data_IF_365799955707
#
_entry.id   IF_365799955707
#
_cell.length_a   1.000
_cell.length_b   1.000
_cell.length_c   1.000
_cell.angle_alpha   90.00
_cell.angle_beta   90.00
_cell.angle_gamma   90.00
#
_symmetry.space_group_name_H-M   'P 1'
#
loop_
_entity.id
_entity.type
_entity.pdbx_description
1 polymer ?
#
# COMPACT_ATOMS: atom_id res chain seq x y z
N UNK A 1 0.84 61.45 -7.56
CA UNK A 1 1.57 60.81 -7.01
C UNK A 1 1.59 59.68 -5.35
N UNK A 2 0.24 59.90 -5.41
CA UNK A 2 -0.24 59.50 -4.22
C UNK A 2 -1.07 58.07 -4.92
N UNK A 3 -1.36 58.11 -6.04
CA UNK A 3 -2.13 57.18 -6.82
C UNK A 3 -1.32 55.90 -6.84
N UNK A 4 0.24 56.43 -7.31
CA UNK A 4 0.92 54.92 -7.35
C UNK A 4 1.64 54.43 -6.30
N UNK A 5 1.41 55.10 -5.20
CA UNK A 5 1.79 54.64 -4.04
C UNK A 5 0.94 53.56 -3.56
N UNK A 6 -0.35 53.85 -3.74
CA UNK A 6 -1.94 52.86 -3.16
C UNK A 6 -1.73 51.32 -3.94
N UNK A 7 -1.24 51.74 -5.52
CA UNK A 7 -1.31 50.76 -6.55
C UNK A 7 0.09 49.61 -6.32
N UNK A 8 1.35 49.82 -5.89
CA UNK A 8 1.93 49.55 -5.49
C UNK A 8 1.99 48.55 -4.42
N UNK A 9 1.37 49.38 -2.94
CA UNK A 9 1.27 48.50 -1.82
C UNK A 9 -0.12 47.70 -1.71
N UNK A 10 -1.10 47.65 -3.61
CA UNK A 10 -2.26 46.66 -3.46
C UNK A 10 -1.46 45.61 -4.44
N UNK A 11 -0.87 45.76 -4.99
CA UNK A 11 0.16 44.31 -5.82
C UNK A 11 1.22 43.91 -4.95
N UNK A 12 1.46 44.23 -4.23
CA UNK A 12 2.69 43.90 -3.06
C UNK A 12 1.87 43.04 -2.32
N UNK A 13 0.79 43.66 -1.62
CA UNK A 13 -0.17 42.91 -0.59
C UNK A 13 -0.71 41.43 -1.22
N UNK A 14 -0.97 42.02 -2.58
CA UNK A 14 -1.76 41.07 -3.32
C UNK A 14 -0.89 39.60 -4.11
N UNK A 15 -0.06 40.03 -4.33
CA UNK A 15 1.35 38.92 -4.35
C UNK A 15 1.55 38.10 -2.85
N UNK A 16 1.58 38.96 -1.95
CA UNK A 16 2.22 38.06 -0.63
C UNK A 16 1.19 37.18 -0.24
N UNK A 17 -0.24 37.92 -0.34
CA UNK A 17 -1.42 37.14 0.28
C UNK A 17 -1.66 36.04 -0.61
N UNK A 18 -1.37 36.35 -2.02
CA UNK A 18 -1.97 34.69 -2.87
C UNK A 18 -0.61 33.98 -2.61
N UNK A 19 0.30 34.11 -2.73
CA UNK A 19 1.76 33.45 -2.44
C UNK A 19 1.55 32.63 -0.75
N UNK A 20 1.28 33.01 -0.14
CA UNK A 20 0.65 33.13 1.04
C UNK A 20 -0.49 31.75 1.09
N UNK A 21 -1.35 32.38 0.69
CA UNK A 21 -2.78 31.24 0.40
C UNK A 21 -1.92 30.03 -0.20
N UNK A 22 -1.00 30.40 -1.51
CA UNK A 22 -0.87 29.12 -2.32
C UNK A 22 -0.01 28.66 -1.67
N UNK A 23 1.22 29.28 -0.54
CA UNK A 23 1.84 28.01 0.51
C UNK A 23 1.02 27.73 1.48
N UNK A 24 0.18 28.03 1.60
CA UNK A 24 -1.09 27.29 3.02
C UNK A 24 -2.25 26.26 2.54
N UNK A 25 -2.33 26.03 0.89
CA UNK A 25 -2.95 25.30 0.68
C UNK A 25 -2.24 23.79 0.35
N UNK A 26 -0.81 24.44 -0.31
CA UNK A 26 0.76 23.49 -0.36
C UNK A 26 0.83 22.54 0.73
N UNK A 27 1.06 23.55 1.91
CA UNK A 27 0.83 22.88 3.02
C UNK A 27 -0.04 22.10 3.54
N UNK A 28 -1.66 22.51 3.31
CA UNK A 28 -2.33 21.38 4.12
C UNK A 28 -2.39 20.08 3.04
N UNK A 29 -2.19 20.59 1.47
CA UNK A 29 -2.15 19.29 0.86
C UNK A 29 -0.88 18.39 1.09
N UNK A 30 0.10 18.90 1.27
CA UNK A 30 1.27 17.92 2.20
C UNK A 30 0.97 16.72 2.99
N UNK A 31 0.47 17.92 4.22
CA UNK A 31 0.20 17.08 5.18
C UNK A 31 -1.43 16.09 5.45
N UNK A 32 -1.83 16.17 4.41
CA UNK A 32 -3.25 15.16 3.88
C UNK A 32 -2.31 13.77 3.31
N UNK A 33 -1.44 14.36 2.44
CA UNK A 33 -0.35 13.13 1.57
C UNK A 33 0.33 12.41 2.46
N UNK A 34 0.93 13.00 3.51
CA UNK A 34 1.44 12.02 4.12
C UNK A 34 0.78 11.37 5.41
N UNK A 35 -0.72 11.98 5.70
CA UNK A 35 -1.37 11.64 6.56
C UNK A 35 -1.94 9.96 5.52
N UNK A 36 -1.90 10.34 4.41
CA UNK A 36 -2.35 9.04 3.08
C UNK A 36 -1.53 7.77 3.46
N UNK A 37 -0.38 8.45 3.43
CA UNK A 37 0.79 7.76 2.95
C UNK A 37 1.40 6.29 4.04
N UNK A 38 1.61 7.11 5.76
CA UNK A 38 1.28 6.84 6.94
C UNK A 38 0.21 5.93 7.11
N UNK A 39 -0.79 5.62 6.45
CA UNK A 39 -2.33 4.84 6.33
C UNK A 39 -1.65 4.10 5.53
N UNK A 40 -1.34 4.41 4.19
CA UNK A 40 -1.30 2.87 3.62
C UNK A 40 -0.11 1.91 4.13
N UNK A 41 0.83 2.37 4.34
CA UNK A 41 2.07 1.96 5.08
C UNK A 41 1.43 1.20 6.28
N UNK A 42 0.85 1.71 7.26
CA UNK A 42 0.06 1.06 8.18
C UNK A 42 -0.36 -0.17 7.76
N UNK A 43 -1.16 -0.38 7.02
CA UNK A 43 -2.33 -1.09 6.01
C UNK A 43 -1.22 -2.14 5.81
N UNK A 44 -0.06 -1.70 4.88
CA UNK A 44 0.80 -2.89 4.35
C UNK A 44 1.83 -3.56 5.39
N UNK A 45 1.89 -2.93 6.34
CA UNK A 45 2.78 -3.13 7.50
C UNK A 45 2.17 -4.25 8.22
N UNK A 46 0.79 -4.54 8.82
CA UNK A 46 -0.19 -4.95 9.24
C UNK A 46 -0.43 -6.44 8.06
N UNK A 47 -0.55 -6.24 7.25
CA UNK A 47 -0.24 -7.53 5.83
C UNK A 47 0.68 -8.24 5.89
N UNK A 48 2.01 -7.40 5.69
CA UNK A 48 3.35 -8.25 6.13
C UNK A 48 3.17 -9.20 7.56
N UNK A 49 3.33 -8.51 8.41
CA UNK A 49 2.80 -9.26 9.79
C UNK A 49 1.84 -10.64 9.82
N UNK A 50 0.55 -10.50 8.92
CA UNK A 50 -0.36 -11.50 9.03
C UNK A 50 0.38 -12.51 8.00
N UNK A 51 0.70 -11.95 6.91
CA UNK A 51 1.03 -12.86 6.07
C UNK A 51 2.20 -13.66 6.29
N UNK A 52 3.34 -12.76 7.04
CA UNK A 52 4.39 -13.88 7.66
C UNK A 52 3.94 -14.58 8.74
N UNK A 53 3.17 -14.74 9.74
CA UNK A 53 2.30 -15.41 10.69
C UNK A 53 1.56 -16.31 9.71
N UNK A 54 1.05 -16.39 9.07
CA UNK A 54 0.40 -17.26 8.06
C UNK A 54 1.50 -18.37 7.31
N UNK A 55 2.57 -17.72 6.62
CA UNK A 55 3.70 -18.66 6.16
C UNK A 55 4.59 -19.23 7.12
N UNK A 56 5.05 -18.75 8.32
CA UNK A 56 5.08 -19.49 9.35
C UNK A 56 4.55 -20.69 10.30
N UNK A 57 3.46 -20.32 10.20
CA UNK A 57 2.63 -21.57 10.44
C UNK A 57 2.66 -22.73 9.55
N UNK A 58 2.51 -22.64 8.61
CA UNK A 58 3.04 -23.59 7.33
C UNK A 58 4.20 -24.88 7.36
N UNK A 59 5.32 -23.64 8.08
CA UNK A 59 6.82 -23.99 8.07
C UNK A 59 6.80 -25.28 8.63
N UNK A 60 6.09 -25.77 9.37
CA UNK A 60 5.74 -26.63 10.57
C UNK A 60 5.51 -28.07 9.73
N UNK A 61 5.06 -27.66 8.09
CA UNK A 61 5.09 -29.02 7.32
C UNK A 61 5.91 -28.78 5.95
N UNK A 62 7.22 -28.55 6.43
CA UNK A 62 8.30 -28.37 5.40
C UNK A 62 8.98 -29.96 5.31
N UNK A 63 8.64 -30.71 6.52
CA UNK A 63 9.17 -32.30 6.43
C UNK A 63 8.32 -33.14 5.19
N UNK A 64 7.27 -32.28 4.86
CA UNK A 64 6.28 -33.39 4.07
C UNK A 64 6.94 -32.98 2.92
N UNK A 65 7.63 -34.38 2.45
CA UNK A 65 8.21 -34.65 1.08
C UNK A 65 7.46 -35.19 -0.06
N UNK A 66 6.40 -36.47 0.60
CA UNK A 66 5.89 -37.39 -0.29
C UNK A 66 4.79 -37.41 -0.26
N UNK A 67 3.79 -37.71 -1.77
CA UNK A 67 2.02 -37.91 -1.12
C UNK A 67 1.38 -38.53 0.20
N UNK A 68 2.47 -39.43 0.41
CA UNK A 68 1.67 -40.42 1.22
C UNK A 68 1.89 -39.64 2.53
N UNK A 69 3.01 -39.05 3.02
CA UNK A 69 2.98 -38.15 4.18
C UNK A 69 1.85 -36.80 4.12
N UNK A 70 1.28 -36.67 2.88
CA UNK A 70 -0.22 -36.29 2.96
C UNK A 70 -1.19 -36.72 3.72
N UNK A 71 -1.03 -37.70 3.91
CA UNK A 71 -2.19 -38.26 4.16
C UNK A 71 -2.22 -38.86 5.70
N UNK A 72 -1.12 -38.16 6.49
CA UNK A 72 -1.22 -37.91 8.02
C UNK A 72 -1.25 -36.35 7.95
N UNK A 73 -1.59 -35.85 7.22
CA UNK A 73 -2.83 -33.96 7.71
C UNK A 73 -3.79 -34.69 8.13
N UNK A 74 -4.47 -34.14 9.27
CA UNK A 74 -5.41 -33.80 9.87
C UNK A 74 -6.64 -33.48 8.84
N UNK A 75 -8.17 -33.57 8.95
CA UNK A 75 -8.73 -32.78 8.54
C UNK A 75 -8.97 -31.15 9.33
N UNK A 76 -8.39 -31.10 10.12
CA UNK A 76 -8.27 -29.56 11.38
C UNK A 76 -6.79 -28.84 10.14
N UNK A 77 -6.03 -29.88 9.76
CA UNK A 77 -5.29 -28.93 9.28
C UNK A 77 -5.32 -28.54 7.71
N UNK A 78 -6.29 -29.50 7.40
CA UNK A 78 -6.99 -29.55 5.48
C UNK A 78 -7.88 -27.78 6.01
N UNK A 79 -8.63 -27.80 6.71
CA UNK A 79 -9.57 -26.75 7.20
C UNK A 79 -8.82 -25.32 7.18
N UNK A 80 -7.76 -25.56 8.02
CA UNK A 80 -6.39 -24.47 8.53
C UNK A 80 -5.97 -24.08 7.12
N UNK A 81 -5.42 -24.86 6.09
CA UNK A 81 -4.73 -24.34 5.22
C UNK A 81 -5.72 -24.06 4.10
N UNK A 82 -7.40 -24.04 4.24
CA UNK A 82 -8.25 -23.80 3.29
C UNK A 82 -8.42 -22.59 3.99
N UNK A 83 -9.11 -21.69 5.31
CA UNK A 83 -8.84 -20.60 5.82
C UNK A 83 -7.45 -19.67 5.42
N UNK A 84 -6.20 -20.16 5.28
CA UNK A 84 -4.77 -19.27 5.25
C UNK A 84 -5.27 -18.90 3.56
N UNK A 85 -5.43 -20.03 2.83
CA UNK A 85 -5.64 -19.70 1.65
C UNK A 85 -6.78 -18.42 1.14
N UNK A 86 -7.83 -18.54 1.86
CA UNK A 86 -8.75 -17.68 1.76
C UNK A 86 -8.38 -16.24 2.14
N UNK A 87 -7.93 -16.19 3.37
CA UNK A 87 -6.99 -15.23 3.60
C UNK A 87 -6.32 -14.97 2.59
N UNK A 88 -4.93 -15.44 2.54
CA UNK A 88 -3.77 -14.63 1.15
C UNK A 88 -4.79 -14.59 0.07
N UNK A 89 -6.17 -14.97 -0.31
CA UNK A 89 -6.96 -13.96 -1.79
C UNK A 89 -7.39 -12.95 -1.39
N UNK A 90 -7.63 -12.40 -0.51
CA UNK A 90 -8.33 -11.32 0.14
C UNK A 90 -7.01 -10.66 0.55
N UNK A 91 -6.18 -10.62 0.70
CA UNK A 91 -4.71 -9.71 0.90
C UNK A 91 -4.46 -9.40 -0.60
N UNK A 92 -4.10 -10.69 -1.08
CA UNK A 92 -3.80 -10.28 -2.57
C UNK A 92 -4.87 -9.08 -3.83
N UNK A 93 -5.48 -9.07 -3.37
CA UNK A 93 -6.83 -8.34 -3.50
C UNK A 93 -6.82 -6.95 -3.33
N UNK A 94 -6.72 -7.10 -1.60
CA UNK A 94 -6.20 -5.54 -1.05
C UNK A 94 -4.89 -5.25 -1.68
N UNK A 95 -3.93 -5.90 -2.25
CA UNK A 95 -2.44 -5.59 -2.51
C UNK A 95 -3.06 -4.17 -4.19
N UNK A 96 -3.79 -5.05 -4.67
CA UNK A 96 -4.12 -4.36 -5.87
C UNK A 96 -4.36 -2.75 -5.62
N UNK A 97 -5.65 -2.38 -4.58
CA UNK A 97 -5.85 -1.17 -4.23
C UNK A 97 -4.83 -0.43 -3.31
N UNK A 98 -4.00 -0.87 -2.69
CA UNK A 98 -3.06 -0.59 -2.52
C UNK A 98 -1.68 -0.05 -3.32
N UNK A 99 -1.75 -1.02 -4.49
CA UNK A 99 -0.69 -0.03 -5.57
C UNK A 99 -1.59 0.93 -5.67
N UNK A 100 -2.54 0.98 -6.35
CA UNK A 100 -3.19 2.15 -7.05
C UNK A 100 -3.16 3.10 -5.84
N UNK A 101 -3.37 2.99 -4.16
CA UNK A 101 -2.97 4.39 -3.92
C UNK A 101 -1.57 4.64 -3.58
N UNK A 102 -1.08 4.01 -3.62
CA UNK A 102 1.12 4.32 -4.26
C UNK A 102 1.30 5.09 -5.20
N UNK A 103 0.91 4.24 -6.31
CA UNK A 103 0.93 4.87 -7.54
C UNK A 103 0.05 6.48 -7.45
N UNK A 104 -1.32 6.70 -7.20
CA UNK A 104 -1.75 7.98 -6.46
C UNK A 104 -0.93 8.78 -6.01
N UNK A 105 -0.34 8.21 -4.84
CA UNK A 105 0.62 9.24 -3.74
C UNK A 105 1.56 9.82 -4.71
N UNK A 106 2.46 8.95 -5.58
CA UNK A 106 3.53 8.96 -6.19
C UNK A 106 3.43 10.47 -7.69
N UNK A 107 2.24 9.79 -7.98
CA UNK A 107 2.08 10.53 -9.69
C UNK A 107 1.90 11.83 -9.43
N UNK A 108 0.99 11.87 -8.31
CA UNK A 108 1.26 13.96 -8.14
C UNK A 108 2.49 14.59 -7.64
N UNK A 109 3.66 14.14 -7.22
CA UNK A 109 4.70 14.40 -7.37
C UNK A 109 5.47 14.21 -8.43
N UNK A 110 5.34 13.14 -9.13
CA UNK A 110 5.86 13.59 -10.73
C UNK A 110 5.48 14.95 -11.70
N UNK A 111 4.09 14.53 -11.64
CA UNK A 111 3.54 15.56 -12.45
C UNK A 111 3.68 17.00 -12.09
N UNK A 112 3.72 17.54 -10.34
CA UNK A 112 4.32 18.61 -10.10
C UNK A 112 5.74 19.09 -10.47
N UNK A 113 6.53 18.30 -10.52
CA UNK A 113 8.48 18.22 -10.51
C UNK A 113 8.38 18.43 -12.25
N UNK A 114 7.73 18.18 -13.01
CA UNK A 114 7.86 18.13 -14.60
C UNK A 114 7.33 19.24 -15.05
N UNK A 115 6.69 20.26 -13.83
CA UNK A 115 6.25 21.55 -14.65
C UNK A 115 6.93 22.73 -13.68
N UNK A 116 7.17 22.19 -12.68
CA UNK A 116 8.18 23.76 -11.93
C UNK A 116 9.32 23.83 -12.23
N UNK A 117 10.04 24.90 -13.13
CA UNK A 117 11.02 24.32 -13.51
C UNK A 117 12.00 25.09 -13.20
N UNK A 118 12.03 26.11 -12.11
CA UNK A 118 13.03 26.93 -11.29
C UNK A 118 13.05 27.48 -10.48
N UNK A 119 11.82 26.48 -9.37
CA UNK A 119 12.35 27.36 -7.39
C UNK A 119 11.63 26.30 -6.70
N UNK A 120 12.34 25.43 -6.05
CA UNK A 120 12.11 25.33 -4.43
C UNK A 120 13.26 23.89 -4.57
N UNK A 121 14.62 24.78 -3.77
CA UNK A 121 15.52 23.79 -2.84
C UNK A 121 15.23 23.35 -1.55
N UNK A 122 13.59 22.95 -1.52
CA UNK A 122 13.46 21.63 -0.38
C UNK A 122 14.21 20.21 -0.71
N UNK A 123 15.01 20.36 -0.01
CA UNK A 123 15.85 19.33 0.47
C UNK A 123 14.93 18.22 1.27
N UNK A 124 14.14 19.23 2.05
CA UNK A 124 13.18 18.26 3.41
C UNK A 124 12.08 17.52 2.53
N UNK A 125 11.48 18.36 1.52
CA UNK A 125 10.08 17.75 1.00
C UNK A 125 9.61 16.12 0.54
N UNK A 126 11.04 15.85 0.33
CA UNK A 126 11.19 14.22 -0.06
C UNK A 126 11.60 13.70 0.85
N UNK A 127 12.10 13.56 2.46
CA UNK A 127 13.32 13.02 2.71
C UNK A 127 12.14 11.98 3.75
N UNK A 128 10.41 12.08 3.57
CA UNK A 128 9.43 11.46 3.97
C UNK A 128 9.37 9.79 2.98
N UNK A 129 9.25 10.11 1.58
CA UNK A 129 8.76 9.32 0.73
C UNK A 129 10.11 8.51 0.70
N UNK A 130 10.97 8.98 0.30
CA UNK A 130 12.60 8.20 0.25
C UNK A 130 13.05 7.22 1.56
N UNK A 131 12.94 8.28 2.33
CA UNK A 131 12.69 7.61 4.31
C UNK A 131 11.68 6.48 4.39
N UNK A 132 10.90 5.90 3.68
CA UNK A 132 10.26 5.30 4.24
C UNK A 132 10.11 3.91 3.32
N UNK A 133 10.21 2.78 3.98
CA UNK A 133 9.77 1.30 3.64
C UNK A 133 8.55 0.62 2.63
N UNK A 134 7.58 1.69 2.51
CA UNK A 134 6.64 1.44 2.15
C UNK A 134 6.41 0.41 0.79
N UNK A 135 7.26 0.78 0.01
CA UNK A 135 7.46 0.29 -1.27
C UNK A 135 7.98 -1.14 -1.18
N UNK A 136 9.64 -0.89 -0.40
CA UNK A 136 9.83 -2.14 0.35
C UNK A 136 9.24 -3.43 0.69
N UNK A 137 8.20 -2.82 1.82
CA UNK A 137 7.02 -3.81 2.64
C UNK A 137 5.80 -4.12 1.83
N UNK A 138 5.50 -3.45 0.45
CA UNK A 138 4.67 -3.90 -0.50
C UNK A 138 5.14 -5.07 -1.45
N UNK A 139 6.76 -4.81 -1.57
CA UNK A 139 6.65 -6.21 -2.28
C UNK A 139 7.37 -7.32 -1.43
N UNK A 140 7.14 -7.35 -0.30
CA UNK A 140 7.42 -8.01 0.68
C UNK A 140 6.07 -9.02 0.76
N UNK A 141 5.20 -8.04 0.94
CA UNK A 141 4.12 -8.53 1.22
C UNK A 141 3.54 -9.74 -0.24
N UNK A 142 3.75 -9.43 -1.45
CA UNK A 142 3.80 -10.07 -2.75
C UNK A 142 4.51 -11.33 -3.08
N UNK A 143 6.01 -11.12 -1.91
CA UNK A 143 6.92 -12.21 -2.31
C UNK A 143 6.29 -13.15 -1.05
N UNK A 144 5.86 -12.70 0.20
CA UNK A 144 5.64 -13.49 1.21
C UNK A 144 4.26 -14.11 0.55
N UNK A 145 2.97 -13.55 -0.17
CA UNK A 145 2.30 -14.15 -0.85
C UNK A 145 2.28 -15.48 -1.43
N UNK A 146 3.48 -15.07 -2.19
CA UNK A 146 3.73 -15.78 -3.70
C UNK A 146 4.17 -17.19 -3.24
N UNK A 147 5.00 -17.51 -1.72
CA UNK A 147 5.81 -18.59 -1.26
C UNK A 147 4.41 -18.51 -0.26
N UNK A 148 3.61 -17.90 0.42
CA UNK A 148 2.16 -18.65 0.68
C UNK A 148 1.91 -19.95 -0.19
N UNK A 149 1.29 -19.37 -1.42
CA UNK A 149 0.45 -19.65 -2.18
C UNK A 149 1.33 -21.25 -3.17
N UNK A 150 2.55 -21.20 -3.18
CA UNK A 150 3.29 -21.92 -3.70
C UNK A 150 3.53 -23.04 -2.50
N UNK A 151 3.59 -22.94 -1.20
CA UNK A 151 3.50 -24.23 0.10
C UNK A 151 2.16 -24.50 -0.09
N UNK A 152 1.19 -23.69 0.12
CA UNK A 152 -0.39 -24.24 0.06
C UNK A 152 -0.78 -25.49 -1.16
N UNK A 153 0.00 -25.31 -2.34
CA UNK A 153 0.69 -25.72 -3.54
C UNK A 153 0.67 -27.08 -3.31
N UNK A 154 1.70 -27.07 -2.65
CA UNK A 154 2.57 -28.48 -2.00
C UNK A 154 1.92 -29.02 -1.18
N UNK A 155 0.85 -28.41 -0.33
CA UNK A 155 0.30 -28.84 0.91
C UNK A 155 -1.53 -29.69 0.26
N UNK A 156 -1.69 -29.75 -1.08
CA UNK A 156 -2.81 -30.08 -2.21
C UNK A 156 -3.93 -28.70 -1.41
N UNK A 157 -3.74 -27.37 -1.32
CA UNK A 157 -4.32 -26.38 -1.34
C UNK A 157 -4.25 -25.54 -1.98
N UNK A 158 -4.35 -25.60 -3.43
CA UNK A 158 -4.17 -25.09 -4.71
C UNK A 158 -4.73 -23.30 -4.42
N UNK A 159 -3.92 -22.10 -4.72
CA UNK A 159 -5.08 -20.86 -5.18
C UNK A 159 -6.18 -21.05 -6.07
N UNK A 160 -7.64 -21.28 -5.74
CA UNK A 160 -8.90 -20.87 -6.42
C UNK A 160 -8.18 -20.11 -7.68
N UNK A 161 -9.10 -20.37 -8.79
CA UNK A 161 -8.89 -19.52 -9.85
C UNK A 161 -10.19 -18.52 -9.90
N UNK A 162 -10.06 -17.27 -10.44
CA UNK A 162 -10.45 -16.33 -10.44
C UNK A 162 -11.76 -16.67 -10.79
N UNK A 163 -12.44 -17.49 -10.94
CA UNK A 163 -13.77 -17.75 -11.31
C UNK A 163 -14.75 -18.01 -10.38
N UNK A 164 -13.67 -18.68 -9.32
CA UNK A 164 -14.66 -19.55 -8.30
C UNK A 164 -14.15 -18.51 -7.23
N UNK A 165 -14.37 -17.19 -6.80
CA UNK A 165 -13.85 -16.15 -5.94
C UNK A 165 -15.43 -15.66 -5.77
N UNK A 166 -16.55 -15.65 -6.44
CA UNK A 166 -17.55 -15.29 -6.25
C UNK A 166 -18.49 -16.18 -5.58
N UNK A 167 -18.66 -16.29 -4.30
CA UNK A 167 -19.60 -17.19 -3.60
C UNK A 167 -19.61 -16.00 -1.96
N UNK A 168 -20.25 -15.03 -2.26
CA UNK A 168 -21.26 -13.70 -0.80
C UNK A 168 -21.97 -14.48 -0.69
N UNK A 169 -21.35 -15.34 0.80
CA UNK A 169 -22.34 -16.21 1.76
C UNK A 169 -22.10 -15.04 3.19
N UNK A 170 -22.65 -13.93 2.46
CA UNK A 170 -23.11 -12.90 3.30
C UNK A 170 -22.12 -11.77 4.06
N UNK A 171 -22.55 -10.52 3.60
CA UNK A 171 -21.64 -9.49 4.31
C UNK A 171 -20.97 -8.57 2.94
N UNK A 172 -21.34 -7.16 3.25
CA UNK A 172 -20.98 -6.53 1.77
C UNK A 172 -19.57 -6.51 1.73
N UNK A 173 -19.49 -6.90 0.38
CA UNK A 173 -18.09 -6.39 -0.19
C UNK A 173 -17.89 -5.01 -0.81
N UNK A 174 -16.99 -4.10 -0.58
CA UNK A 174 -16.53 -3.02 -1.21
C UNK A 174 -15.79 -3.17 -2.57
#
# INVERSE_FOLDING_TARGET
MFQYLLYYLYDEYTKHYLVRNDIMLFDEANKQKEYELDNVQNKINNLLVECEGMYRSLLKYNDLITYEELYELTDEDKDNFIGIRDRAHEMEHSLLHYKEDLIRLVEGDVEWFLTDDDSFDDENYYDKYYGSNVFFNYFNVEICLALLFDKLKQLGVPRMLVSDLHVHNGGGCC
#
